data_IF_682025213770
#
_entry.id   IF_682025213770
#
_cell.length_a   1.000
_cell.length_b   1.000
_cell.length_c   1.000
_cell.angle_alpha   90.00
_cell.angle_beta   90.00
_cell.angle_gamma   90.00
#
_symmetry.space_group_name_H-M   'P 1'
#
loop_
_entity.id
_entity.type
_entity.pdbx_description
1 polymer ?
#
# COMPACT_ATOMS: atom_id res chain seq x y z
N UNK A 1 8.31 -10.54 -32.39
CA UNK A 1 8.37 -9.70 -30.87
C UNK A 1 7.05 -9.40 -30.04
N UNK A 2 6.61 -9.23 -28.74
CA UNK A 2 5.50 -8.46 -28.26
C UNK A 2 5.92 -7.01 -27.65
N UNK A 3 5.56 -6.19 -28.04
CA UNK A 3 5.47 -5.27 -27.29
C UNK A 3 4.88 -4.09 -26.37
N UNK A 4 5.51 -4.49 -25.02
CA UNK A 4 4.61 -4.10 -24.08
C UNK A 4 4.02 -2.45 -24.22
N UNK A 5 2.70 -2.29 -24.18
CA UNK A 5 2.56 -0.58 -24.08
C UNK A 5 1.43 -1.05 -23.25
N UNK A 6 1.26 0.48 -21.80
CA UNK A 6 0.59 0.52 -20.50
C UNK A 6 -0.78 0.91 -21.31
N UNK A 7 -2.19 0.40 -20.96
CA UNK A 7 -3.17 0.81 -21.09
C UNK A 7 -3.33 1.84 -20.08
N UNK A 8 -3.20 3.49 -20.43
CA UNK A 8 -3.68 4.32 -19.72
C UNK A 8 -5.12 4.71 -19.92
N UNK A 9 -5.98 3.92 -20.32
CA UNK A 9 -7.32 4.54 -20.20
C UNK A 9 -8.14 4.13 -19.11
N UNK A 10 -7.66 3.79 -17.78
CA UNK A 10 -7.74 3.66 -16.54
C UNK A 10 -7.13 4.91 -15.92
N UNK A 11 -6.10 5.59 -16.04
CA UNK A 11 -5.35 6.25 -15.38
C UNK A 11 -6.18 7.79 -14.63
N UNK A 12 -7.17 7.94 -15.17
CA UNK A 12 -8.24 9.03 -14.70
C UNK A 12 -8.57 8.76 -13.27
N UNK A 13 -8.16 6.79 -12.86
CA UNK A 13 -8.87 6.54 -11.46
C UNK A 13 -8.12 6.12 -10.66
N UNK A 14 -6.77 6.90 -11.04
CA UNK A 14 -5.65 6.72 -10.09
C UNK A 14 -6.00 7.54 -8.76
N UNK A 15 -5.48 6.98 -7.42
CA UNK A 15 -5.98 7.96 -6.28
C UNK A 15 -5.58 9.04 -6.29
N UNK A 16 -5.36 10.23 -5.76
CA UNK A 16 -4.60 11.12 -5.66
C UNK A 16 -3.22 11.66 -4.84
N UNK A 17 -3.06 10.29 -4.23
CA UNK A 17 -1.79 9.39 -3.57
C UNK A 17 -0.99 8.23 -3.77
N UNK A 18 -0.36 7.84 -3.90
CA UNK A 18 -0.39 6.06 -3.98
C UNK A 18 1.02 6.14 -3.32
N UNK A 19 1.26 5.66 -2.46
CA UNK A 19 2.45 5.20 -1.88
C UNK A 19 2.66 3.60 -1.44
N UNK A 20 3.81 3.43 -1.59
CA UNK A 20 4.63 2.19 -1.62
C UNK A 20 5.83 2.33 -0.30
N UNK A 21 5.78 1.20 0.64
CA UNK A 21 6.81 0.62 1.14
C UNK A 21 7.17 -0.66 1.13
N UNK A 22 8.28 -1.41 1.55
CA UNK A 22 8.77 -2.62 2.02
C UNK A 22 9.38 -2.63 3.02
N UNK A 23 9.17 -4.06 3.94
CA UNK A 23 10.08 -3.73 5.25
C UNK A 23 10.02 -5.76 5.58
N UNK A 24 10.84 -6.14 6.06
CA UNK A 24 10.94 -6.95 6.43
C UNK A 24 10.37 -7.58 8.01
N UNK A 25 9.96 -8.61 7.84
CA UNK A 25 8.59 -9.16 8.64
C UNK A 25 8.90 -10.85 9.45
N UNK A 26 9.05 -11.17 10.37
CA UNK A 26 9.03 -12.34 10.37
C UNK A 26 7.88 -13.00 10.14
N UNK A 27 7.68 -14.45 9.77
CA UNK A 27 6.64 -15.04 9.16
C UNK A 27 5.38 -14.97 11.10
N UNK A 28 3.92 -14.59 10.25
CA UNK A 28 3.05 -14.48 11.65
C UNK A 28 2.02 -13.35 11.22
N UNK A 29 1.25 -12.87 11.91
CA UNK A 29 0.29 -12.41 12.23
C UNK A 29 0.70 -10.68 12.31
N UNK A 30 0.74 -10.14 11.66
CA UNK A 30 0.82 -8.54 12.11
C UNK A 30 0.03 -7.37 11.91
N UNK A 31 -0.12 -6.34 12.57
CA UNK A 31 -0.79 -5.14 12.65
C UNK A 31 -0.05 -4.04 12.07
N UNK A 32 -0.54 -3.31 10.93
CA UNK A 32 0.15 -1.95 10.59
C UNK A 32 -0.94 -1.13 10.64
N UNK A 33 -0.44 0.09 10.54
CA UNK A 33 -1.07 1.40 10.69
C UNK A 33 -0.42 2.25 9.92
N UNK A 34 -1.47 3.50 9.07
CA UNK A 34 -1.05 3.80 7.98
C UNK A 34 -1.58 5.48 8.74
N UNK A 35 -0.71 6.01 8.60
CA UNK A 35 -0.62 7.88 8.92
C UNK A 35 -0.91 8.60 8.39
N UNK A 36 -2.11 9.50 7.77
CA UNK A 36 -1.79 10.19 6.75
C UNK A 36 -1.56 11.74 8.05
N UNK A 37 -0.50 12.38 7.55
CA UNK A 37 -0.44 13.70 7.85
C UNK A 37 -0.56 14.80 7.39
N UNK A 38 -0.94 15.53 8.14
CA UNK A 38 -1.11 16.87 6.57
C UNK A 38 0.77 17.83 6.62
N UNK A 39 0.33 18.41 5.34
CA UNK A 39 1.77 20.31 5.80
C UNK A 39 2.30 20.12 7.19
N UNK A 40 1.95 20.28 8.50
CA UNK A 40 2.49 20.14 9.63
C UNK A 40 2.76 19.17 10.37
N UNK A 41 2.63 17.93 9.67
CA UNK A 41 3.11 16.65 10.19
C UNK A 41 1.97 16.07 11.31
N UNK A 42 0.54 16.77 11.22
CA UNK A 42 -0.26 16.44 12.25
C UNK A 42 -1.22 15.44 11.45
N UNK A 43 -1.57 14.18 12.22
CA UNK A 43 -2.22 12.80 11.59
C UNK A 43 -3.70 13.14 11.57
N UNK A 44 -3.95 13.33 10.73
CA UNK A 44 -5.28 13.66 10.59
C UNK A 44 -6.40 12.40 10.23
N UNK A 45 -5.44 11.36 9.60
CA UNK A 45 -6.74 10.08 9.44
C UNK A 45 -5.52 8.46 9.80
N UNK A 46 -6.54 7.39 10.29
CA UNK A 46 -5.34 6.69 10.56
C UNK A 46 -5.70 5.48 10.14
N UNK A 47 -5.45 4.45 8.97
CA UNK A 47 -6.15 3.09 9.09
C UNK A 47 -5.42 1.81 9.01
N UNK A 48 -6.05 0.88 9.80
CA UNK A 48 -5.24 -0.13 10.30
C UNK A 48 -5.92 -1.34 9.04
N UNK A 49 -4.09 -2.14 9.27
CA UNK A 49 -4.45 -3.31 8.34
C UNK A 49 -3.56 -4.66 9.56
N UNK A 50 -4.47 -5.97 9.37
CA UNK A 50 -4.11 -6.87 9.72
C UNK A 50 -3.60 -8.15 9.04
N UNK A 51 -2.60 -8.38 8.82
CA UNK A 51 -1.80 -9.37 8.04
C UNK A 51 -1.08 -10.75 8.21
N UNK A 52 -1.38 -11.49 7.75
CA UNK A 52 -0.35 -12.77 8.01
C UNK A 52 0.93 -12.68 6.72
N UNK A 53 2.27 -12.41 7.31
CA UNK A 53 3.50 -13.19 6.63
C UNK A 53 3.89 -14.30 6.82
N UNK A 54 4.07 -15.06 5.26
CA UNK A 54 3.92 -15.95 5.42
C UNK A 54 5.30 -16.53 4.80
N UNK A 55 5.84 -17.75 5.41
CA UNK A 55 7.34 -18.31 5.33
C UNK A 55 7.58 -18.63 3.60
N UNK A 56 8.94 -17.78 3.16
CA UNK A 56 9.36 -17.73 1.90
C UNK A 56 8.69 -17.41 0.92
N UNK A 57 8.07 -16.25 1.14
CA UNK A 57 6.91 -15.33 -0.05
C UNK A 57 6.71 -14.40 0.77
N UNK A 58 6.85 -13.16 -0.39
CA UNK A 58 6.56 -11.63 0.66
C UNK A 58 5.16 -11.94 0.22
N UNK A 59 4.37 -10.93 1.34
CA UNK A 59 3.20 -10.23 1.61
C UNK A 59 2.60 -8.88 0.97
N UNK A 60 2.06 -8.86 -0.02
CA UNK A 60 1.57 -7.65 -0.77
C UNK A 60 0.60 -7.37 -0.08
N UNK A 61 0.49 -6.24 0.67
CA UNK A 61 -1.24 -5.77 1.23
C UNK A 61 -1.68 -4.28 0.42
N UNK A 62 -2.72 -4.61 0.01
CA UNK A 62 -3.05 -2.83 -0.71
C UNK A 62 -4.30 -2.02 0.03
N UNK A 63 -4.03 -0.90 0.33
CA UNK A 63 -4.74 -0.09 1.68
C UNK A 63 -5.29 1.02 0.77
N UNK A 64 -6.61 0.74 0.10
CA UNK A 64 -7.28 2.53 -0.79
C UNK A 64 -7.74 2.86 0.00
N UNK A 65 -8.15 4.10 -0.14
CA UNK A 65 -8.34 5.41 0.54
C UNK A 65 -10.25 5.74 -0.06
N UNK A 66 -11.10 5.40 0.88
CA UNK A 66 -12.00 6.04 0.07
C UNK A 66 -12.59 7.81 0.06
#
# INVERSE_FOLDING_TARGET
>A
ATTPTADTRCWDNLPGYLSFTAIELPPGEHTAAVEFQNAAGTTTRVKTATFTVQPGRDTVVFLSDH
#
